data_IF_573156379831
#
_entry.id   IF_573156379831
#
_cell.length_a   1.000
_cell.length_b   1.000
_cell.length_c   1.000
_cell.angle_alpha   90.00
_cell.angle_beta   90.00
_cell.angle_gamma   90.00
#
_symmetry.space_group_name_H-M   'P 1'
#
loop_
_entity.id
_entity.type
_entity.pdbx_description
1 polymer ?
#
# COMPACT_ATOMS: atom_id res chain seq x y z
N UNK A 1 -21.36 -1.94 67.12
CA UNK A 1 -21.47 -3.04 68.24
C UNK A 1 -22.35 -3.89 67.27
N UNK A 2 -21.62 -5.14 66.47
CA UNK A 2 -21.66 -6.54 67.28
C UNK A 2 -23.11 -7.20 67.42
N UNK A 3 -23.06 -7.83 66.85
CA UNK A 3 -24.21 -9.15 67.05
C UNK A 3 -25.42 -9.34 66.05
N UNK A 4 -25.37 -10.26 65.52
CA UNK A 4 -25.27 -11.65 66.13
C UNK A 4 -25.89 -12.38 65.11
N UNK A 5 -25.32 -13.64 64.17
CA UNK A 5 -26.21 -15.13 63.96
C UNK A 5 -27.02 -15.75 64.40
N UNK A 6 -28.09 -16.78 64.15
CA UNK A 6 -27.01 -18.29 63.00
C UNK A 6 -28.77 -18.50 62.61
N UNK A 7 -28.43 -19.96 61.85
CA UNK A 7 -29.43 -21.21 61.74
C UNK A 7 -29.43 -20.92 60.04
N UNK A 8 -29.08 -21.93 59.60
CA UNK A 8 -28.72 -23.12 59.45
C UNK A 8 -29.72 -23.88 57.98
N UNK A 9 -29.22 -24.73 57.15
CA UNK A 9 -29.49 -25.93 57.04
C UNK A 9 -30.48 -25.82 55.54
N UNK A 10 -30.26 -26.36 54.18
CA UNK A 10 -29.95 -27.49 53.76
C UNK A 10 -29.13 -27.22 52.39
N UNK A 11 -28.58 -28.75 52.28
CA UNK A 11 -28.02 -28.60 50.89
C UNK A 11 -29.05 -29.20 49.76
N UNK A 12 -28.80 -28.53 48.31
CA UNK A 12 -29.20 -29.16 47.29
C UNK A 12 -28.50 -28.92 46.36
N UNK A 13 -27.88 -29.80 45.59
CA UNK A 13 -26.69 -29.85 44.61
C UNK A 13 -27.39 -29.37 43.76
N UNK A 14 -26.51 -28.30 43.11
CA UNK A 14 -26.84 -27.88 41.36
C UNK A 14 -25.44 -27.43 40.72
N UNK A 15 -25.21 -28.71 40.35
CA UNK A 15 -24.53 -29.18 38.68
C UNK A 15 -23.63 -27.76 38.24
N UNK A 16 -22.39 -28.22 37.80
CA UNK A 16 -21.29 -27.76 36.83
C UNK A 16 -22.02 -27.13 35.75
N UNK A 17 -22.53 -25.98 35.15
CA UNK A 17 -23.09 -25.07 34.31
C UNK A 17 -21.38 -24.82 33.64
N UNK A 18 -20.43 -25.85 32.79
CA UNK A 18 -19.54 -25.24 32.20
C UNK A 18 -19.82 -24.57 30.99
N UNK A 19 -19.60 -23.61 31.07
CA UNK A 19 -19.78 -22.65 29.49
C UNK A 19 -19.37 -24.24 28.36
N UNK A 20 -19.98 -24.48 27.60
CA UNK A 20 -19.36 -25.01 26.82
C UNK A 20 -19.01 -23.80 25.50
N UNK A 21 -18.09 -23.44 25.54
CA UNK A 21 -17.40 -22.77 24.47
C UNK A 21 -17.75 -22.80 23.32
N UNK A 22 -18.45 -22.78 22.35
CA UNK A 22 -18.92 -22.94 21.02
C UNK A 22 -17.69 -23.26 20.12
N UNK A 23 -17.55 -24.32 19.45
CA UNK A 23 -16.58 -24.75 19.17
C UNK A 23 -15.67 -24.64 18.28
N UNK A 24 -14.26 -24.05 18.86
CA UNK A 24 -13.36 -23.22 17.75
C UNK A 24 -13.43 -24.94 16.53
N UNK A 25 -14.19 -23.86 15.16
CA UNK A 25 -13.78 -24.90 13.84
C UNK A 25 -12.61 -24.18 13.91
N UNK A 26 -11.32 -25.25 13.65
CA UNK A 26 -10.41 -24.93 13.01
C UNK A 26 -11.00 -24.41 11.54
N UNK A 27 -10.53 -23.05 11.69
CA UNK A 27 -10.39 -22.65 10.15
C UNK A 27 -9.46 -23.08 9.65
N UNK A 28 -9.45 -24.43 8.65
CA UNK A 28 -8.20 -24.48 8.21
C UNK A 28 -7.99 -23.51 6.91
N UNK A 29 -6.47 -22.95 7.45
CA UNK A 29 -6.15 -21.50 6.85
C UNK A 29 -6.21 -22.46 5.32
N UNK A 30 -7.05 -22.61 4.23
CA UNK A 30 -7.40 -22.85 3.43
C UNK A 30 -6.28 -21.63 2.29
N UNK A 31 -5.35 -21.99 2.60
CA UNK A 31 -4.31 -21.60 1.47
C UNK A 31 -5.12 -21.12 -0.04
N UNK A 32 -6.21 -19.92 0.28
CA UNK A 32 -6.23 -19.44 -1.01
C UNK A 32 -5.23 -19.07 -2.03
N UNK A 33 -4.49 -19.66 -2.20
CA UNK A 33 -3.37 -19.69 -3.31
C UNK A 33 -4.32 -19.52 -4.54
N UNK A 34 -4.88 -18.76 -4.99
CA UNK A 34 -5.72 -17.83 -5.79
C UNK A 34 -4.72 -18.22 -7.32
N UNK A 35 -4.81 -18.96 -7.52
CA UNK A 35 -3.84 -19.14 -9.12
C UNK A 35 -3.66 -17.90 -10.00
N UNK A 36 -2.77 -17.20 -9.71
CA UNK A 36 -1.77 -15.90 -10.01
C UNK A 36 -2.27 -16.04 -11.65
N UNK A 37 -3.18 -15.98 -12.43
CA UNK A 37 -3.39 -16.01 -13.78
C UNK A 37 -2.87 -15.14 -14.57
N UNK A 38 -1.89 -14.91 -15.72
CA UNK A 38 -1.33 -13.93 -16.14
C UNK A 38 -2.61 -13.48 -16.79
N UNK A 39 -2.82 -12.15 -16.30
CA UNK A 39 -3.58 -11.13 -17.50
C UNK A 39 -3.25 -11.22 -18.93
N UNK A 40 -3.95 -11.63 -19.47
CA UNK A 40 -4.17 -11.60 -20.50
C UNK A 40 -3.94 -10.40 -21.40
N UNK A 41 -3.02 -9.33 -21.72
CA UNK A 41 -3.40 -8.09 -22.18
C UNK A 41 -2.39 -7.37 -20.93
N UNK A 42 -1.95 -7.81 -20.01
CA UNK A 42 -0.69 -6.94 -19.39
C UNK A 42 0.84 -6.91 -20.14
N UNK A 43 0.54 -7.26 -21.20
CA UNK A 43 1.69 -7.45 -22.70
C UNK A 43 2.07 -6.02 -22.62
N UNK A 44 1.18 -5.12 -22.93
CA UNK A 44 1.30 -3.24 -23.26
C UNK A 44 1.64 -3.22 -21.74
N UNK A 45 2.15 -3.35 -20.85
CA UNK A 45 2.17 -2.81 -19.59
C UNK A 45 3.68 -1.40 -19.28
N UNK A 46 3.92 -0.70 -19.12
CA UNK A 46 4.51 0.30 -19.33
C UNK A 46 5.23 0.74 -18.01
N UNK A 47 6.64 0.55 -17.74
CA UNK A 47 7.18 0.80 -16.73
C UNK A 47 8.26 2.28 -16.80
N UNK A 48 8.25 3.23 -16.35
CA UNK A 48 8.81 4.47 -16.06
C UNK A 48 10.23 4.21 -15.47
N UNK A 49 11.20 5.03 -15.83
CA UNK A 49 12.23 5.47 -15.38
C UNK A 49 12.38 6.45 -14.58
N UNK A 50 12.16 7.03 -13.39
CA UNK A 50 12.08 8.00 -12.74
C UNK A 50 13.12 8.74 -12.02
N UNK A 51 13.78 9.90 -12.66
CA UNK A 51 14.97 9.88 -11.91
C UNK A 51 14.95 11.66 -11.10
N UNK A 52 14.73 11.05 -9.44
CA UNK A 52 14.76 12.12 -8.57
C UNK A 52 15.58 12.29 -7.85
N UNK A 53 16.68 13.40 -7.66
CA UNK A 53 17.55 13.71 -7.50
C UNK A 53 18.58 12.76 -7.98
N UNK A 54 19.44 11.99 -7.13
CA UNK A 54 20.41 11.08 -7.09
C UNK A 54 20.10 9.70 -7.52
N UNK A 55 18.49 9.38 -7.67
CA UNK A 55 18.19 8.23 -7.38
C UNK A 55 17.41 7.53 -8.64
N UNK A 56 17.26 6.59 -9.37
CA UNK A 56 16.57 6.35 -10.62
C UNK A 56 15.72 4.86 -9.63
N UNK A 57 13.74 5.11 -9.91
CA UNK A 57 12.98 4.74 -9.72
C UNK A 57 12.49 3.99 -10.62
N UNK A 58 12.23 2.80 -10.57
CA UNK A 58 11.25 2.45 -11.60
C UNK A 58 9.86 2.48 -11.16
N UNK A 59 9.07 2.77 -12.23
CA UNK A 59 7.48 2.75 -11.92
C UNK A 59 6.90 2.10 -12.90
N UNK A 60 6.16 1.41 -12.14
CA UNK A 60 5.07 0.35 -13.21
C UNK A 60 3.70 1.19 -12.88
N UNK A 61 3.76 1.24 -14.06
CA UNK A 61 2.26 2.16 -14.71
C UNK A 61 1.27 1.19 -14.75
N UNK A 62 1.64 -0.15 -15.18
CA UNK A 62 0.52 -0.92 -15.85
C UNK A 62 0.00 -0.22 -17.09
N UNK A 63 -1.39 -0.19 -18.09
CA UNK A 63 -1.25 0.54 -19.02
C UNK A 63 -1.19 1.92 -19.47
N UNK A 64 -0.77 2.55 -18.25
CA UNK A 64 -0.24 3.98 -18.21
C UNK A 64 -1.63 4.91 -17.68
N UNK A 65 -2.59 4.63 -17.77
CA UNK A 65 -4.04 5.39 -17.90
C UNK A 65 -4.01 6.35 -17.17
N UNK A 66 -3.11 6.29 -16.00
CA UNK A 66 -3.02 7.32 -14.71
C UNK A 66 -2.44 8.28 -15.34
N UNK A 67 -2.96 10.36 -14.86
CA UNK A 67 -1.81 11.35 -14.92
C UNK A 67 -0.45 11.27 -14.49
N UNK A 68 0.22 11.83 -15.42
CA UNK A 68 2.20 12.40 -15.32
C UNK A 68 2.36 12.59 -13.46
N UNK A 69 1.19 13.39 -12.79
CA UNK A 69 1.46 14.17 -11.98
C UNK A 69 1.23 12.69 -10.87
N UNK A 70 0.67 11.39 -10.78
CA UNK A 70 0.59 10.62 -10.19
C UNK A 70 2.10 10.04 -10.35
N UNK A 71 2.51 9.58 -11.24
CA UNK A 71 4.33 8.86 -11.29
C UNK A 71 4.90 10.04 -10.64
N UNK A 72 4.93 11.62 -10.52
CA UNK A 72 5.89 12.15 -9.56
C UNK A 72 5.57 11.86 -7.95
N UNK A 73 4.48 11.82 -7.49
CA UNK A 73 4.17 11.34 -6.26
C UNK A 73 4.58 10.03 -5.96
N UNK A 74 3.95 8.82 -6.53
CA UNK A 74 4.59 8.05 -6.57
C UNK A 74 6.65 7.67 -6.49
N UNK A 75 6.84 8.07 -7.49
CA UNK A 75 8.10 8.36 -7.51
C UNK A 75 9.05 8.66 -5.96
N UNK A 76 8.36 10.12 -5.77
CA UNK A 76 8.94 10.57 -4.53
C UNK A 76 9.01 10.02 -3.34
N UNK A 77 7.55 9.31 -3.28
CA UNK A 77 6.70 8.67 -1.94
C UNK A 77 8.26 7.38 -1.89
N UNK A 78 8.80 6.57 -2.92
CA UNK A 78 9.48 5.85 -3.20
C UNK A 78 11.05 6.31 -3.03
N UNK A 79 11.26 7.12 -3.22
CA UNK A 79 12.48 7.95 -3.02
C UNK A 79 12.94 6.61 -1.23
N UNK A 80 12.58 6.97 -0.65
CA UNK A 80 13.04 6.47 0.97
C UNK A 80 12.48 5.30 1.23
N UNK A 81 13.00 4.09 0.38
CA UNK A 81 12.45 3.19 0.16
C UNK A 81 12.99 2.29 1.56
N UNK A 82 14.37 2.74 1.82
CA UNK A 82 14.84 1.65 3.62
C UNK A 82 14.38 2.84 4.68
N UNK A 83 13.46 3.68 4.12
CA UNK A 83 13.07 4.34 6.04
C UNK A 83 11.74 4.14 5.99
N UNK A 84 11.09 4.13 5.35
CA UNK A 84 9.86 3.89 5.27
C UNK A 84 8.58 4.18 3.69
N UNK A 85 9.24 4.37 2.74
CA UNK A 85 8.74 4.96 1.52
C UNK A 85 7.96 6.33 2.01
N UNK A 86 8.35 6.95 2.74
CA UNK A 86 7.88 8.80 2.98
C UNK A 86 8.71 9.78 2.69
N UNK A 87 9.01 9.23 1.04
CA UNK A 87 10.19 10.21 0.32
C UNK A 87 9.67 11.58 0.07
N UNK A 88 7.73 11.66 0.64
CA UNK A 88 7.50 13.30 0.51
C UNK A 88 7.73 14.26 1.66
N UNK A 89 7.92 13.48 3.05
CA UNK A 89 8.72 14.28 4.11
C UNK A 89 9.94 14.82 3.84
N UNK A 90 10.77 14.22 2.89
CA UNK A 90 12.09 15.06 2.36
C UNK A 90 12.02 15.31 1.02
N UNK A 91 10.90 15.66 0.53
CA UNK A 91 11.27 16.19 -0.95
C UNK A 91 10.07 16.81 -1.31
N UNK A 92 8.88 16.77 -0.42
CA UNK A 92 7.34 17.75 -0.65
C UNK A 92 6.60 17.04 -2.12
N UNK A 93 6.31 17.52 -2.80
CA UNK A 93 5.13 17.69 -4.12
C UNK A 93 6.23 17.44 -5.51
N UNK A 94 5.78 16.81 -6.41
CA UNK A 94 6.38 17.29 -7.66
C UNK A 94 5.77 18.61 -7.81
N UNK A 95 7.07 19.19 -8.65
CA UNK A 95 6.72 20.06 -9.65
C UNK A 95 6.89 20.83 -10.78
N UNK A 96 7.78 19.75 -11.54
CA UNK A 96 7.67 19.28 -12.87
C UNK A 96 8.66 17.93 -12.97
N UNK A 97 7.87 17.82 -14.12
CA UNK A 97 8.32 16.17 -14.76
C UNK A 97 9.00 16.89 -16.45
N UNK A 98 10.09 16.40 -16.46
CA UNK A 98 10.77 16.70 -18.02
C UNK A 98 11.27 15.11 -18.72
N UNK A 99 10.79 15.03 -19.73
CA UNK A 99 11.13 13.74 -20.27
C UNK A 99 12.25 14.16 -21.65
N UNK A 100 12.98 13.25 -20.89
CA UNK A 100 14.41 12.93 -21.87
C UNK A 100 15.49 13.57 -21.38
N UNK A 101 14.89 15.12 -19.98
CA UNK A 101 15.67 16.33 -19.58
C UNK A 101 15.32 17.33 -20.97
N UNK A 102 14.77 17.06 -22.02
CA UNK A 102 14.19 18.07 -23.32
C UNK A 102 13.07 18.53 -22.99
N UNK A 103 11.82 18.07 -22.72
CA UNK A 103 10.23 18.33 -23.00
C UNK A 103 9.71 18.10 -21.53
N UNK A 104 9.24 18.93 -20.90
CA UNK A 104 8.87 19.45 -19.96
C UNK A 104 6.78 18.78 -20.38
N UNK A 105 6.52 18.21 -19.40
CA UNK A 105 5.46 17.40 -19.37
C UNK A 105 4.12 18.16 -19.06
N UNK A 106 2.65 18.31 -19.06
CA UNK A 106 1.85 18.34 -18.69
C UNK A 106 1.61 17.40 -17.51
N UNK A 107 1.48 17.97 -16.59
CA UNK A 107 1.04 16.98 -15.16
C UNK A 107 -0.43 16.79 -15.15
N UNK A 108 -0.70 16.61 -16.22
CA UNK A 108 -2.57 16.81 -16.47
C UNK A 108 -2.64 15.45 -17.00
N UNK A 109 -1.35 15.38 -18.02
CA UNK A 109 -1.25 14.04 -19.26
C UNK A 109 -1.28 13.24 -19.14
N UNK A 110 -2.31 11.80 -19.37
CA UNK A 110 -2.04 11.17 -19.49
C UNK A 110 -0.60 10.00 -19.57
N UNK A 111 -0.07 9.51 -19.11
CA UNK A 111 1.47 8.31 -19.32
C UNK A 111 1.05 7.92 -20.54
N UNK A 112 0.42 7.18 -20.74
CA UNK A 112 0.74 6.06 -21.84
C UNK A 112 0.33 6.92 -22.96
N UNK A 113 -0.38 8.51 -23.52
CA UNK A 113 -0.68 9.00 -24.36
C UNK A 113 1.11 10.20 -24.51
N UNK A 114 1.95 10.25 -23.76
CA UNK A 114 2.75 11.07 -23.62
C UNK A 114 4.31 10.72 -23.65
N UNK A 115 4.30 8.98 -22.88
CA UNK A 115 5.63 8.45 -22.45
C UNK A 115 5.20 6.60 -22.88
N UNK A 116 6.25 6.48 -23.19
CA UNK A 116 6.39 4.72 -23.42
C UNK A 116 7.62 4.08 -22.66
N UNK A 117 7.37 2.85 -22.73
CA UNK A 117 7.89 2.05 -21.87
C UNK A 117 9.58 2.17 -21.67
N UNK A 118 10.00 2.00 -20.55
CA UNK A 118 11.67 2.32 -20.09
C UNK A 118 12.21 4.37 -20.48
N UNK A 119 10.75 5.10 -20.94
CA UNK A 119 10.90 6.09 -20.80
C UNK A 119 12.12 6.73 -19.29
N UNK A 120 12.71 7.91 -20.02
CA UNK A 120 13.18 8.17 -18.75
C UNK A 120 12.65 9.62 -18.70
N UNK A 121 12.08 9.91 -17.25
CA UNK A 121 11.91 11.23 -16.78
C UNK A 121 12.49 11.98 -15.48
N UNK A 122 12.73 13.24 -15.29
CA UNK A 122 13.17 13.73 -14.09
C UNK A 122 12.08 14.82 -13.57
N UNK A 123 12.41 14.19 -12.11
CA UNK A 123 11.16 14.66 -11.18
C UNK A 123 11.92 16.06 -10.50
N UNK A 124 11.78 17.11 -10.78
CA UNK A 124 11.86 18.51 -9.46
C UNK A 124 10.68 18.21 -8.44
N UNK A 125 10.73 18.72 -7.10
CA UNK A 125 10.36 18.79 -5.93
C UNK A 125 10.17 19.69 -5.23
N UNK A 126 8.88 19.89 -4.57
CA UNK A 126 9.04 21.37 -3.80
C UNK A 126 9.92 21.66 -2.51
N UNK A 127 10.75 20.71 -1.97
CA UNK A 127 11.43 20.90 -0.81
C UNK A 127 13.02 20.40 -1.25
N UNK A 128 13.22 20.49 -2.76
CA UNK A 128 14.58 19.88 -3.03
C UNK A 128 15.01 20.42 -4.56
#
# INVERSE_FOLDING_TARGET
MSSLLPVDEELEQEKEEKEEKPGLLEEEEEDDDAEVTPNEGAEDTITIMAHVRDKIIPVHCGFGTQQVVWLGHVAIARYDEEGQAQGWMKLGIPTKIIKDGKRELGLTDVICDVLQDRNHVYISTSLG
#
